data_IF_720012282050
#
_entry.id   IF_720012282050
#
_cell.length_a   1.000
_cell.length_b   1.000
_cell.length_c   1.000
_cell.angle_alpha   90.00
_cell.angle_beta   90.00
_cell.angle_gamma   90.00
#
_symmetry.space_group_name_H-M   'P 1'
#
loop_
_entity.id
_entity.type
_entity.pdbx_description
1 polymer ?
#
# COMPACT_ATOMS: atom_id res chain seq x y z
N UNK A 1 28.28 -4.57 25.70
CA UNK A 1 29.12 -5.20 24.52
C UNK A 1 27.57 -4.98 23.48
N UNK A 2 28.01 -3.82 22.55
CA UNK A 2 26.45 -3.51 22.30
C UNK A 2 26.34 -4.16 20.85
N UNK A 3 26.16 -5.84 20.77
CA UNK A 3 26.15 -6.30 19.60
C UNK A 3 24.84 -5.66 18.60
N UNK A 4 24.45 -4.26 18.52
CA UNK A 4 23.34 -3.86 18.06
C UNK A 4 24.29 -2.73 17.02
N UNK A 5 23.88 -2.52 15.41
CA UNK A 5 24.01 -1.51 15.03
C UNK A 5 23.26 -0.85 15.24
N UNK A 6 23.81 0.80 14.54
CA UNK A 6 22.52 1.99 15.20
C UNK A 6 21.12 1.69 13.62
N UNK A 7 21.40 0.85 12.82
CA UNK A 7 20.40 0.42 11.82
C UNK A 7 19.19 -0.45 12.55
N UNK A 8 19.82 -1.07 14.01
CA UNK A 8 18.97 -2.18 14.43
C UNK A 8 18.07 -1.70 15.12
N UNK A 9 18.64 -0.42 16.01
CA UNK A 9 17.80 0.34 16.81
C UNK A 9 16.66 0.97 15.81
N UNK A 10 16.39 1.58 14.98
CA UNK A 10 15.44 1.73 14.11
C UNK A 10 13.44 1.16 13.89
N UNK A 11 14.81 -0.34 13.85
CA UNK A 11 13.56 -1.25 13.65
C UNK A 11 12.64 -1.54 15.28
N UNK A 12 14.06 -1.66 16.56
CA UNK A 12 12.95 -1.47 17.72
C UNK A 12 12.72 -0.49 18.00
N UNK A 13 12.91 1.11 17.59
CA UNK A 13 11.66 1.56 17.54
C UNK A 13 10.12 1.37 16.71
N UNK A 14 10.49 1.06 15.40
CA UNK A 14 9.55 0.71 14.50
C UNK A 14 8.59 -0.47 15.28
N UNK A 15 9.02 -1.43 15.73
CA UNK A 15 7.95 -2.76 16.41
C UNK A 15 7.39 -2.11 17.86
N UNK A 16 8.07 -1.28 17.83
CA UNK A 16 7.47 -0.51 19.71
C UNK A 16 6.14 0.18 19.14
N UNK A 17 6.62 1.37 18.20
CA UNK A 17 5.41 1.99 17.94
C UNK A 17 6.17 3.32 18.44
N UNK A 18 7.65 3.38 18.51
CA UNK A 18 8.18 4.65 19.25
C UNK A 18 8.21 5.65 18.00
N UNK A 19 6.92 6.54 17.94
CA UNK A 19 7.46 7.31 16.49
C UNK A 19 8.48 8.46 17.00
N UNK A 20 8.71 8.98 18.46
CA UNK A 20 9.43 9.27 18.57
C UNK A 20 11.11 8.82 18.74
N UNK A 21 11.62 7.98 19.07
CA UNK A 21 12.78 7.04 19.03
C UNK A 21 12.88 7.51 17.58
N UNK A 22 12.02 6.43 16.42
CA UNK A 22 11.95 6.81 15.39
C UNK A 22 12.99 7.31 14.79
N UNK A 23 11.72 8.90 14.92
CA UNK A 23 12.35 10.05 14.62
C UNK A 23 14.03 10.31 14.96
N UNK A 24 14.33 10.48 15.99
CA UNK A 24 15.51 10.73 16.49
C UNK A 24 16.66 10.39 15.60
N UNK A 25 16.33 8.44 15.31
CA UNK A 25 17.03 7.84 15.18
C UNK A 25 18.01 8.28 12.97
N UNK A 26 16.65 8.29 12.74
CA UNK A 26 16.24 8.73 11.27
C UNK A 26 16.84 10.01 11.07
N UNK A 27 16.93 11.21 11.58
CA UNK A 27 17.40 12.40 12.24
C UNK A 27 18.97 12.04 12.18
N UNK A 28 19.61 10.95 13.06
CA UNK A 28 21.01 10.98 12.72
C UNK A 28 21.64 10.26 12.00
N UNK A 29 20.87 9.76 10.96
CA UNK A 29 20.91 9.33 9.93
C UNK A 29 20.87 7.41 9.84
N UNK A 30 20.23 6.99 10.38
CA UNK A 30 19.25 5.90 9.87
C UNK A 30 18.88 5.42 8.48
N UNK A 31 19.15 4.05 8.15
CA UNK A 31 18.59 3.65 7.27
C UNK A 31 16.73 3.83 7.15
N UNK A 32 16.15 4.14 6.95
CA UNK A 32 14.64 4.47 6.47
C UNK A 32 13.62 3.17 5.56
N UNK A 33 14.95 2.42 5.25
CA UNK A 33 14.13 1.41 4.05
C UNK A 33 13.77 0.14 4.96
N UNK A 34 14.95 -0.07 5.61
CA UNK A 34 15.45 -2.01 5.96
C UNK A 34 16.21 -1.96 6.87
N UNK A 35 16.15 -2.95 8.00
CA UNK A 35 17.01 -3.42 8.99
C UNK A 35 17.81 -4.69 8.88
N UNK A 36 18.75 -4.47 9.40
CA UNK A 36 20.49 -5.70 9.11
C UNK A 36 20.05 -6.75 8.36
N UNK A 37 18.60 -7.42 8.37
CA UNK A 37 17.82 -8.64 8.01
C UNK A 37 17.48 -8.53 7.08
N UNK A 38 16.92 -7.63 6.16
CA UNK A 38 16.03 -6.84 4.81
C UNK A 38 14.85 -6.54 5.32
N UNK A 39 14.30 -6.83 6.24
CA UNK A 39 12.75 -6.49 6.68
C UNK A 39 12.64 -5.19 6.11
N UNK A 40 11.89 -4.92 5.49
CA UNK A 40 11.12 -3.35 5.24
C UNK A 40 10.59 -3.11 6.41
N UNK A 41 11.24 -1.57 7.04
CA UNK A 41 10.86 -0.83 8.53
C UNK A 41 9.42 -0.89 7.52
N UNK A 42 8.82 0.20 6.25
CA UNK A 42 7.49 0.32 6.11
C UNK A 42 6.72 -0.58 5.95
N UNK A 43 7.10 -1.81 5.79
CA UNK A 43 6.49 -3.40 5.80
C UNK A 43 5.45 -3.67 7.26
N UNK A 44 6.78 -3.42 8.28
CA UNK A 44 6.42 -3.95 9.87
C UNK A 44 5.91 -2.70 9.92
N UNK A 45 5.25 -1.36 9.98
CA UNK A 45 4.68 0.00 9.71
C UNK A 45 3.30 -0.53 9.64
N UNK A 46 3.24 -0.87 8.10
CA UNK A 46 1.82 -1.12 7.80
C UNK A 46 1.37 -3.18 8.15
N UNK A 47 2.19 -3.71 8.40
CA UNK A 47 1.70 -4.73 9.17
C UNK A 47 0.49 -4.50 10.32
N UNK A 48 1.70 -3.81 11.09
CA UNK A 48 1.16 -3.14 12.22
C UNK A 48 -0.03 -2.25 12.61
N UNK A 49 -0.74 -1.49 11.13
CA UNK A 49 -1.20 -0.77 10.85
C UNK A 49 -0.83 0.67 11.85
N UNK A 50 0.10 0.95 11.94
CA UNK A 50 1.05 2.29 12.88
C UNK A 50 1.21 3.01 11.28
N UNK A 51 0.06 4.31 11.33
CA UNK A 51 -0.22 4.88 9.71
C UNK A 51 0.53 5.81 10.45
N UNK A 52 1.03 6.07 11.56
CA UNK A 52 2.12 7.63 12.70
C UNK A 52 3.32 6.98 12.25
N UNK A 53 3.93 5.76 12.09
CA UNK A 53 5.24 5.10 12.34
C UNK A 53 5.55 5.34 10.70
N UNK A 54 4.78 4.85 9.89
CA UNK A 54 4.65 4.64 8.43
C UNK A 54 4.31 6.18 7.22
N UNK A 55 3.78 6.76 8.01
CA UNK A 55 3.89 8.52 7.75
C UNK A 55 5.62 9.04 7.55
N UNK A 56 5.92 8.22 8.81
CA UNK A 56 7.45 9.25 9.22
C UNK A 56 8.26 8.30 8.67
N UNK A 57 8.30 6.96 8.32
CA UNK A 57 9.33 6.59 7.34
C UNK A 57 9.23 7.08 6.10
N UNK A 58 7.97 7.74 5.30
CA UNK A 58 7.90 7.99 4.52
C UNK A 58 8.38 9.33 4.24
N UNK A 59 8.49 10.11 5.50
CA UNK A 59 9.01 11.58 5.37
C UNK A 59 10.53 11.57 4.76
N UNK A 60 10.74 10.27 5.68
CA UNK A 60 12.53 9.92 5.59
C UNK A 60 12.82 9.33 4.29
N UNK A 61 12.00 9.23 3.41
CA UNK A 61 12.07 8.79 2.23
C UNK A 61 12.49 7.14 1.98
N UNK A 62 11.63 6.24 2.88
CA UNK A 62 10.96 5.04 2.48
C UNK A 62 9.83 5.00 1.62
N UNK A 63 9.84 3.99 1.18
CA UNK A 63 9.23 3.68 -0.57
C UNK A 63 8.12 2.86 -0.24
N UNK A 64 6.73 3.24 -0.24
CA UNK A 64 5.52 2.40 -0.42
C UNK A 64 5.48 1.00 -1.19
N UNK A 65 6.33 0.55 -1.50
CA UNK A 65 6.63 -0.28 -2.79
C UNK A 65 7.13 0.23 -3.95
N UNK A 66 7.57 -0.11 -5.28
CA UNK A 66 8.09 0.07 -6.41
C UNK A 66 6.77 -0.22 -7.41
N UNK A 67 6.62 0.68 -8.24
CA UNK A 67 5.88 0.22 -9.54
C UNK A 67 6.47 -0.96 -9.91
N UNK A 68 5.47 -2.04 -10.06
CA UNK A 68 5.95 -3.05 -10.83
C UNK A 68 6.24 -3.22 -12.29
N UNK A 69 7.13 -4.08 -12.87
CA UNK A 69 7.46 -4.18 -14.39
C UNK A 69 6.73 -3.79 -15.33
N UNK A 70 5.67 -4.14 -14.60
CA UNK A 70 3.76 -4.43 -15.38
C UNK A 70 2.62 -2.97 -15.02
N UNK A 71 3.93 -2.08 -14.47
CA UNK A 71 2.87 -0.91 -14.41
C UNK A 71 2.29 -0.88 -13.32
N UNK A 72 1.74 -1.97 -12.40
CA UNK A 72 1.52 -2.24 -11.20
C UNK A 72 1.72 -0.94 -9.74
N UNK A 73 1.17 -0.02 -10.08
CA UNK A 73 1.63 1.06 -8.64
C UNK A 73 0.93 0.59 -7.02
N UNK A 74 1.29 0.26 -6.32
CA UNK A 74 1.33 -0.26 -4.70
C UNK A 74 -0.29 -0.30 -4.75
N UNK A 75 -0.88 0.74 -5.15
CA UNK A 75 -2.27 0.82 -4.83
C UNK A 75 -3.34 -0.56 -5.18
N UNK A 76 -2.70 -0.46 -6.73
CA UNK A 76 -3.35 -2.15 -7.43
C UNK A 76 -3.14 -3.39 -6.67
N UNK A 77 -1.72 -3.31 -5.54
CA UNK A 77 -1.60 -4.61 -5.03
C UNK A 77 -2.76 -4.66 -3.77
N UNK A 78 -2.43 -3.45 -3.16
CA UNK A 78 -3.37 -3.35 -1.70
C UNK A 78 -5.04 -3.02 -2.16
N UNK A 79 -5.53 -2.94 -3.38
CA UNK A 79 -6.49 -3.13 -3.76
C UNK A 79 -7.13 -4.51 -3.81
N UNK A 80 -6.64 -5.29 -4.80
CA UNK A 80 -6.65 -6.77 -4.50
C UNK A 80 -5.91 -7.45 -3.41
N UNK A 81 -5.94 -6.92 -2.36
CA UNK A 81 -5.11 -7.17 -1.48
C UNK A 81 -6.65 -7.99 -0.19
N UNK A 82 -7.37 -8.95 -0.72
CA UNK A 82 -8.23 -9.34 0.74
C UNK A 82 -9.36 -8.85 1.00
N UNK A 83 -9.97 -8.86 2.45
CA UNK A 83 -10.61 -8.78 3.16
C UNK A 83 -10.65 -7.04 3.69
N UNK A 84 -9.40 -6.75 3.66
CA UNK A 84 -8.74 -5.24 4.51
C UNK A 84 -8.35 -4.42 3.56
N UNK A 85 -9.16 -3.24 3.84
CA UNK A 85 -8.49 -2.22 2.98
C UNK A 85 -7.85 -1.16 3.51
N UNK A 86 -7.56 -1.68 4.79
CA UNK A 86 -6.82 -0.30 5.35
C UNK A 86 -5.52 -0.13 5.07
N UNK A 87 -4.39 -0.92 4.38
CA UNK A 87 -3.55 -0.34 3.45
C UNK A 87 -3.94 0.37 2.43
N UNK A 88 -4.70 0.17 1.41
CA UNK A 88 -5.63 0.69 0.66
C UNK A 88 -6.24 1.76 0.88
N UNK A 89 -6.86 2.35 1.86
CA UNK A 89 -7.19 3.61 2.66
C UNK A 89 -6.22 4.41 3.22
N UNK A 90 -5.29 3.94 3.97
CA UNK A 90 -3.78 4.26 3.66
C UNK A 90 -3.32 5.30 2.85
N UNK A 91 -2.73 4.01 1.74
CA UNK A 91 -2.32 4.87 0.43
C UNK A 91 -3.59 6.05 -0.35
N UNK A 92 -4.32 6.52 -0.09
CA UNK A 92 -5.68 6.87 -0.64
C UNK A 92 -5.72 8.12 0.45
N UNK A 93 -5.27 8.26 1.57
CA UNK A 93 -4.94 9.52 2.41
C UNK A 93 -3.93 9.98 1.84
N UNK A 94 -2.86 9.34 1.95
CA UNK A 94 -1.53 10.08 1.43
C UNK A 94 -1.18 10.79 0.02
N UNK A 95 -2.83 10.27 -0.86
CA UNK A 95 -2.93 10.97 -2.50
C UNK A 95 -2.88 10.30 -3.76
N UNK A 96 -2.94 8.66 -3.55
CA UNK A 96 -2.49 7.95 -4.73
C UNK A 96 -3.79 7.76 -5.51
N UNK A 97 -3.47 7.98 -6.69
CA UNK A 97 -4.59 8.31 -7.62
C UNK A 97 -5.39 7.20 -7.66
N UNK A 98 -6.70 7.35 -7.03
CA UNK A 98 -7.48 5.75 -7.21
C UNK A 98 -7.87 5.08 -8.82
N UNK A 99 -7.42 5.74 -9.54
CA UNK A 99 -7.66 5.97 -11.08
C UNK A 99 -6.11 5.72 -12.09
N UNK A 100 -5.33 5.56 -11.19
CA UNK A 100 -4.12 5.31 -11.93
C UNK A 100 -4.19 4.16 -12.99
N UNK A 101 -3.31 3.62 -13.89
CA UNK A 101 -3.40 2.16 -15.14
C UNK A 101 -2.32 1.78 -14.60
N UNK A 102 -2.26 0.28 -14.75
CA UNK A 102 -0.73 -0.20 -15.06
C UNK A 102 -1.02 -0.16 -16.72
N UNK A 103 0.15 -1.05 -17.39
CA UNK A 103 0.58 -1.31 -18.68
C UNK A 103 -0.84 -1.98 -19.21
N UNK A 104 -1.76 -2.52 -18.82
CA UNK A 104 -2.87 -3.58 -19.55
C UNK A 104 -4.34 -2.57 -18.74
N UNK A 105 -4.20 -1.00 -18.53
CA UNK A 105 -5.07 -0.37 -18.42
C UNK A 105 -6.08 -0.43 -17.11
N UNK A 106 -5.43 -1.22 -16.45
CA UNK A 106 -6.06 -1.82 -15.36
C UNK A 106 -5.84 -0.86 -14.66
N UNK A 107 -6.93 -0.53 -13.25
CA UNK A 107 -7.19 0.98 -12.84
C UNK A 107 -7.45 -0.10 -11.15
N UNK A 108 -6.90 0.59 -9.98
CA UNK A 108 -7.60 -0.29 -8.40
C UNK A 108 -8.24 -0.93 -8.79
N UNK A 109 -9.80 -0.38 -8.83
CA UNK A 109 -10.63 -0.51 -8.71
C UNK A 109 -11.28 -2.06 -9.83
N UNK A 110 -10.64 -2.36 -11.00
CA UNK A 110 -10.59 -3.39 -11.44
C UNK A 110 -9.56 -4.68 -10.61
N UNK A 111 -8.72 -4.27 -10.31
CA UNK A 111 -8.12 -5.36 -9.23
C UNK A 111 -8.81 -5.82 -8.44
N UNK A 112 -9.55 -4.90 -7.40
CA UNK A 112 -10.38 -5.31 -6.29
C UNK A 112 -11.62 -6.01 -6.80
N UNK A 113 -12.11 -5.86 -8.52
CA UNK A 113 -13.85 -6.50 -8.52
C UNK A 113 -12.93 -8.20 -9.50
N UNK A 114 -11.45 -8.12 -9.75
CA UNK A 114 -11.20 -9.00 -10.20
C UNK A 114 -10.92 -10.64 -8.66
N UNK A 115 -10.75 -9.80 -7.85
CA UNK A 115 -10.38 -10.80 -6.43
C UNK A 115 -11.52 -10.86 -6.16
N UNK A 116 -12.65 -9.85 -6.09
CA UNK A 116 -13.65 -9.78 -4.96
C UNK A 116 -13.51 -9.34 -3.73
N UNK A 117 -12.65 -8.11 -3.85
CA UNK A 117 -12.28 -7.32 -2.67
C UNK A 117 -13.55 -6.37 -2.34
N UNK A 118 -14.58 -6.71 -2.06
CA UNK A 118 -15.72 -5.82 -2.16
C UNK A 118 -15.43 -4.30 -1.36
N UNK A 119 -14.71 -4.56 0.39
CA UNK A 119 -14.71 -3.21 0.68
C UNK A 119 -13.54 -2.54 0.43
N UNK A 120 -12.74 -3.14 -0.70
CA UNK A 120 -11.43 -2.39 -1.38
C UNK A 120 -12.42 -1.59 -2.38
N UNK A 121 -12.93 -1.82 -2.92
CA UNK A 121 -13.79 -1.20 -4.13
C UNK A 121 -14.38 -0.42 -3.57
N UNK A 122 -15.75 -0.52 -2.20
CA UNK A 122 -16.34 0.71 -1.39
C UNK A 122 -15.54 1.64 -1.35
N UNK A 123 -14.15 1.44 -0.60
CA UNK A 123 -13.23 2.60 -0.29
C UNK A 123 -12.72 3.15 -1.64
N UNK A 124 -12.38 2.76 -2.83
CA UNK A 124 -12.26 3.43 -4.17
C UNK A 124 -13.74 3.99 -4.60
N UNK A 125 -14.45 3.85 -4.67
CA UNK A 125 -15.80 4.44 -5.19
C UNK A 125 -15.72 5.59 -4.39
N UNK A 126 -15.85 5.32 -2.91
CA UNK A 126 -15.60 6.63 -2.28
C UNK A 126 -14.71 7.70 -2.61
N UNK A 127 -13.49 7.08 -2.43
CA UNK A 127 -12.30 7.77 -3.38
C UNK A 127 -12.59 8.74 -4.55
N UNK A 128 -13.52 8.05 -4.83
CA UNK A 128 -13.71 9.45 -6.89
C UNK A 128 -13.06 7.90 -7.59
N UNK A 129 -12.95 6.26 -7.68
CA UNK A 129 -12.51 5.80 -8.64
C UNK A 129 -13.52 5.65 -9.90
N UNK A 130 -13.41 5.94 -11.12
CA UNK A 130 -14.57 5.41 -11.88
C UNK A 130 -15.03 4.06 -12.31
N UNK A 131 -15.90 3.44 -12.17
CA UNK A 131 -16.40 2.25 -11.95
C UNK A 131 -16.42 1.88 -13.60
N UNK A 132 -16.22 3.09 -14.60
CA UNK A 132 -16.87 3.13 -16.01
C UNK A 132 -15.42 2.63 -16.73
N UNK A 133 -14.51 2.77 -15.89
CA UNK A 133 -12.95 2.85 -16.75
C UNK A 133 -13.21 1.68 -17.34
N UNK A 134 -12.03 1.20 -18.81
CA UNK A 134 -12.02 -0.41 -19.37
C UNK A 134 -11.04 -0.02 -19.64
N UNK A 135 -10.63 -1.88 -19.50
CA UNK A 135 -9.11 -2.02 -19.68
C UNK A 135 -8.32 -1.78 -21.18
N UNK A 136 -7.17 -2.42 -21.23
CA UNK A 136 -7.40 -2.74 -22.88
C UNK A 136 -7.96 -3.39 -23.92
N UNK A 137 -8.38 -4.72 -22.82
CA UNK A 137 -9.49 -5.61 -23.61
C UNK A 137 -11.15 -5.05 -23.55
N UNK A 138 -11.31 -4.46 -23.28
CA UNK A 138 -12.32 -2.91 -23.15
C UNK A 138 -13.67 -3.91 -22.22
N UNK A 139 -13.03 -4.34 -21.18
CA UNK A 139 -13.67 -4.77 -19.59
C UNK A 139 -13.33 -3.69 -18.99
N UNK A 140 -14.70 -3.68 -18.09
CA UNK A 140 -15.03 -3.05 -16.86
C UNK A 140 -14.93 -3.31 -15.88
N UNK A 141 -14.33 -2.87 -14.69
CA UNK A 141 -14.51 -3.27 -12.95
C UNK A 141 -15.70 -4.45 -13.11
N UNK A 142 -16.74 -4.22 -13.50
CA UNK A 142 -17.76 -5.31 -13.23
C UNK A 142 -18.02 -6.42 -13.97
N UNK A 143 -17.47 -6.23 -15.37
CA UNK A 143 -17.31 -7.52 -15.95
C UNK A 143 -16.27 -8.55 -15.39
N UNK A 144 -15.15 -7.75 -14.82
CA UNK A 144 -14.45 -8.58 -14.34
C UNK A 144 -14.30 -9.62 -13.56
N UNK A 145 -15.29 -8.78 -12.25
CA UNK A 145 -16.20 -8.92 -11.51
C UNK A 145 -17.07 -10.35 -11.79
N UNK A 146 -17.69 -10.29 -12.74
CA UNK A 146 -18.58 -11.19 -13.23
C UNK A 146 -17.98 -12.36 -13.90
N UNK A 147 -16.73 -11.86 -14.62
CA UNK A 147 -16.23 -13.23 -14.95
C UNK A 147 -15.44 -14.26 -14.26
N UNK A 148 -15.18 -13.42 -13.18
CA UNK A 148 -14.56 -14.17 -12.00
C UNK A 148 -15.45 -14.90 -10.92
N UNK A 149 -16.90 -14.54 -11.30
CA UNK A 149 -17.69 -15.24 -10.22
C UNK A 149 -17.46 -14.57 -8.88
N UNK A 150 -17.51 -13.20 -8.99
CA UNK A 150 -16.90 -12.60 -7.71
C UNK A 150 -18.31 -11.62 -7.62
N UNK A 151 -18.93 -11.21 -5.86
CA UNK A 151 -19.89 -10.04 -5.98
C UNK A 151 -19.34 -9.08 -6.26
N UNK A 152 -20.09 -8.12 -6.63
CA UNK A 152 -19.57 -6.76 -7.11
C UNK A 152 -20.67 -6.03 -6.21
N UNK A 153 -19.90 -4.67 -5.78
CA UNK A 153 -20.82 -3.78 -5.03
C UNK A 153 -21.54 -2.40 -5.31
N UNK A 154 -22.17 -2.78 -6.99
CA UNK A 154 -23.40 -2.30 -7.13
C UNK A 154 -24.53 -2.57 -7.79
#
# INVERSE_FOLDING_TARGET
>A
MDEWGEDDRVLEAVERGDVAAARTLLEAGANPHFDSWGCSLIGEALDRRDGAMARLLLEFGAVLGEVGEDGRHPIHRAAAAGPDPWVLEFLLELGHDPNVTDQHGWTPLHAAAAYGATRAAERLLAAGADPSAVTHEGKTPADLAAVNGRDWPL
#
